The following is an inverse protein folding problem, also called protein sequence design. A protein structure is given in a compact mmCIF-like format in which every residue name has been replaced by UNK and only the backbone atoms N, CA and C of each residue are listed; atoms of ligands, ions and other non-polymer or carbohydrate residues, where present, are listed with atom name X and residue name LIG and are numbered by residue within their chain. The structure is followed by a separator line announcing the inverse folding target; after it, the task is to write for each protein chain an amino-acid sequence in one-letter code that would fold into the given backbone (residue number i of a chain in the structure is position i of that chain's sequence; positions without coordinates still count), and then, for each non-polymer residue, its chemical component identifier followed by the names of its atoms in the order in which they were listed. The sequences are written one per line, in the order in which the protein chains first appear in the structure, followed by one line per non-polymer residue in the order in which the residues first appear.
data_IF_309458046688
#
_entry.id   IF_309458046688
#
_cell.length_a   1.000
_cell.length_b   1.000
_cell.length_c   1.000
_cell.angle_alpha   90.00
_cell.angle_beta   90.00
_cell.angle_gamma   90.00
#
_symmetry.space_group_name_H-M   'P 1'
#
loop_
_entity.id
_entity.type
_entity.pdbx_description
1 polymer ?
#
# COMPACT_ATOMS: atom_id res chain seq x y z
N UNK A 1 -14.80 -17.16 1.95
CA UNK A 1 -13.84 -16.58 2.35
C UNK A 1 -14.59 -14.99 3.20
N UNK A 2 -13.65 -14.71 4.47
CA UNK A 2 -14.25 -13.83 5.23
C UNK A 2 -13.18 -12.66 5.03
N UNK A 3 -13.84 -11.40 5.36
CA UNK A 3 -13.58 -10.06 5.04
C UNK A 3 -12.08 -9.45 6.11
N UNK A 4 -12.12 -10.44 7.03
CA UNK A 4 -10.82 -10.32 8.16
C UNK A 4 -9.51 -10.59 7.34
N UNK A 5 -9.67 -12.01 7.22
CA UNK A 5 -8.87 -12.67 5.71
C UNK A 5 -8.25 -11.90 5.01
N UNK A 6 -9.24 -11.12 3.80
CA UNK A 6 -8.89 -10.65 2.51
C UNK A 6 -8.04 -9.02 3.52
N UNK A 7 -8.23 -8.75 4.31
CA UNK A 7 -7.94 -7.58 5.22
C UNK A 7 -6.52 -7.72 5.56
N UNK A 8 -6.41 -8.54 6.00
CA UNK A 8 -5.01 -9.34 6.60
C UNK A 8 -3.84 -9.90 5.56
N UNK A 9 -4.22 -10.61 4.31
CA UNK A 9 -3.58 -10.56 3.34
C UNK A 9 -3.24 -9.53 2.58
N UNK A 10 -4.35 -8.34 2.45
CA UNK A 10 -4.20 -7.13 1.45
C UNK A 10 -2.88 -6.76 2.36
N UNK A 11 -3.09 -6.19 3.48
CA UNK A 11 -2.01 -5.97 4.69
C UNK A 11 -0.58 -5.93 4.32
N UNK A 12 -0.57 -7.40 4.18
CA UNK A 12 0.43 -8.16 3.81
C UNK A 12 1.51 -8.04 2.00
N UNK A 13 0.35 -7.94 1.53
CA UNK A 13 0.89 -7.61 0.16
C UNK A 13 1.11 -6.27 0.02
N UNK A 14 0.20 -5.00 0.48
CA UNK A 14 0.86 -3.76 0.28
C UNK A 14 1.92 -3.72 1.23
N UNK A 15 1.95 -3.98 2.13
CA UNK A 15 3.36 -4.00 3.04
C UNK A 15 4.49 -4.36 2.16
N UNK A 16 4.95 -5.63 1.55
CA UNK A 16 5.65 -6.49 0.25
C UNK A 16 5.67 -5.19 -0.94
N UNK A 17 4.37 -4.95 -0.99
CA UNK A 17 4.53 -4.09 -2.59
C UNK A 17 5.27 -2.86 -2.05
N UNK A 18 5.31 -2.26 -1.12
CA UNK A 18 6.16 -0.79 -0.81
C UNK A 18 7.79 -1.42 -0.34
N UNK A 19 7.92 -2.26 0.42
CA UNK A 19 9.42 -3.21 0.15
C UNK A 19 9.79 -3.18 -1.01
N UNK A 20 9.20 -4.16 -2.21
CA UNK A 20 9.30 -4.00 -3.29
C UNK A 20 9.74 -2.98 -4.01
N UNK A 21 8.59 -1.95 -4.10
CA UNK A 21 9.16 -0.41 -4.51
C UNK A 21 10.00 0.49 -4.19
N UNK A 22 10.17 0.26 -2.78
CA UNK A 22 11.88 0.51 -1.93
C UNK A 22 12.62 0.20 -2.55
N UNK A 23 12.96 -1.45 -3.18
CA UNK A 23 14.15 -1.95 -3.16
C UNK A 23 14.49 -1.24 -5.24
N UNK A 24 13.32 -1.40 -5.83
CA UNK A 24 12.74 -1.56 -7.11
C UNK A 24 13.75 0.04 -7.74
N UNK A 25 12.91 1.11 -6.79
CA UNK A 25 13.40 2.58 -6.95
C UNK A 25 14.77 2.77 -6.42
N UNK A 26 14.98 2.32 -5.35
CA UNK A 26 16.62 2.65 -5.35
C UNK A 26 17.73 1.65 -5.75
N UNK A 27 17.61 0.98 -6.65
CA UNK A 27 18.60 -0.10 -6.93
C UNK A 27 18.34 -0.48 -8.48
N UNK A 28 17.06 -0.44 -8.68
CA UNK A 28 17.11 -1.75 -10.08
C UNK A 28 16.12 -0.78 -11.13
N UNK A 29 15.80 0.90 -10.69
CA UNK A 29 14.82 1.76 -11.65
C UNK A 29 16.30 2.03 -12.68
N UNK A 30 15.45 3.09 -13.62
CA UNK A 30 16.66 3.31 -14.98
C UNK A 30 17.54 4.23 -14.14
N UNK A 31 16.55 5.17 -13.19
CA UNK A 31 17.40 6.64 -12.50
C UNK A 31 16.65 6.19 -11.13
N UNK A 32 18.07 5.11 -10.50
CA UNK A 32 18.27 5.25 -9.22
C UNK A 32 18.24 5.93 -7.93
N UNK A 33 17.41 6.09 -6.98
CA UNK A 33 16.89 7.31 -5.94
C UNK A 33 17.51 6.50 -4.64
N UNK A 34 18.80 7.27 -4.39
CA UNK A 34 19.69 7.41 -3.39
C UNK A 34 18.74 8.44 -2.30
N UNK A 35 18.78 7.76 -1.41
CA UNK A 35 18.77 8.59 0.32
C UNK A 35 19.93 8.16 1.11
N UNK A 36 19.96 9.37 2.27
CA UNK A 36 20.66 8.82 3.61
C UNK A 36 20.40 7.32 4.13
N UNK A 37 21.46 6.52 4.88
CA UNK A 37 21.26 5.90 5.72
C UNK A 37 20.25 5.38 6.49
N UNK A 38 20.16 6.66 6.98
CA UNK A 38 19.13 7.14 8.14
C UNK A 38 17.76 7.44 7.67
N UNK A 39 17.63 7.79 6.03
CA UNK A 39 16.24 7.34 6.04
C UNK A 39 15.61 6.17 5.57
N UNK A 40 16.47 5.29 5.16
CA UNK A 40 15.77 3.78 4.73
C UNK A 40 15.68 3.20 6.35
N UNK A 41 15.92 3.67 7.20
CA UNK A 41 15.12 3.25 8.27
C UNK A 41 13.80 3.71 8.86
N UNK A 42 13.83 4.84 8.25
CA UNK A 42 12.47 5.52 8.65
C UNK A 42 11.63 5.20 7.44
N UNK A 43 11.39 4.82 6.16
CA UNK A 43 11.02 4.55 5.31
C UNK A 43 10.67 2.92 5.03
N UNK A 44 11.24 2.34 6.12
CA UNK A 44 10.96 0.74 6.27
C UNK A 44 10.48 0.61 7.42
N UNK A 45 10.39 1.29 8.07
CA UNK A 45 9.75 1.06 9.82
C UNK A 45 8.46 2.36 9.68
N UNK A 46 8.61 3.60 9.29
CA UNK A 46 7.58 4.36 9.15
C UNK A 46 6.94 4.27 7.93
N UNK A 47 7.28 3.81 7.17
CA UNK A 47 6.94 3.75 5.68
C UNK A 47 5.89 2.30 5.32
N UNK A 48 6.52 1.70 6.23
CA UNK A 48 5.36 0.63 6.17
C UNK A 48 4.18 0.38 6.94
N UNK A 49 3.88 0.91 8.12
CA UNK A 49 3.44 1.55 8.85
C UNK A 49 1.85 2.27 8.22
N UNK A 50 2.58 3.05 7.48
CA UNK A 50 1.91 4.57 6.86
C UNK A 50 1.53 3.94 5.66
N UNK A 51 2.03 2.96 5.06
CA UNK A 51 1.39 2.50 3.44
C UNK A 51 0.52 1.75 3.57
N UNK A 52 0.67 0.77 5.03
CA UNK A 52 -0.26 -0.28 4.97
C UNK A 52 -1.89 0.78 5.48
N UNK A 53 -1.65 1.60 6.54
CA UNK A 53 -2.41 1.52 7.62
C UNK A 53 -3.67 3.33 6.28
N UNK A 54 -2.26 4.07 5.44
CA UNK A 54 -3.09 4.74 4.84
C UNK A 54 -3.78 4.51 3.63
N UNK A 55 -3.09 3.03 2.64
CA UNK A 55 -3.86 2.44 1.30
C UNK A 55 -4.13 1.89 1.79
N UNK A 56 -4.27 1.09 3.11
CA UNK A 56 -5.35 -0.39 3.28
C UNK A 56 -6.65 0.27 3.70
N UNK A 57 -6.46 1.14 5.06
CA UNK A 57 -7.88 1.60 5.21
C UNK A 57 -8.75 2.72 4.01
N UNK A 58 -7.59 3.32 3.21
CA UNK A 58 -8.85 4.19 2.60
C UNK A 58 -8.91 3.41 1.57
N UNK A 59 -8.70 2.10 0.90
CA UNK A 59 -9.11 1.41 -0.01
C UNK A 59 -10.03 0.84 0.98
N UNK A 60 -10.07 0.08 1.55
CA UNK A 60 -11.13 -0.63 2.27
C UNK A 60 -12.30 0.04 3.05
N UNK A 61 -12.08 1.41 3.25
CA UNK A 61 -13.47 2.45 3.09
C UNK A 61 -14.24 2.93 1.77
N UNK A 62 -13.57 3.03 0.63
CA UNK A 62 -14.23 3.38 -0.72
C UNK A 62 -14.40 1.92 -1.01
N UNK A 63 -13.94 0.69 -1.13
CA UNK A 63 -14.72 -0.52 -1.02
C UNK A 63 -15.79 -0.60 -0.57
N UNK A 64 -16.26 -0.09 1.13
CA UNK A 64 -17.03 -0.83 2.15
C UNK A 64 -18.42 0.25 1.21
N UNK A 65 -17.73 1.53 0.97
CA UNK A 65 -18.64 2.54 -0.01
C UNK A 65 -19.58 2.38 -0.89
N UNK A 66 -18.63 1.63 -1.76
CA UNK A 66 -19.00 1.54 -2.99
C UNK A 66 -19.99 0.16 -2.63
N UNK A 67 -19.31 -0.93 -2.40
CA UNK A 67 -20.57 -1.81 -1.66
C UNK A 67 -21.70 -1.72 -1.08
N UNK A 68 -21.52 -1.02 -0.18
CA UNK A 68 -22.83 0.03 0.08
C UNK A 68 -24.05 0.16 -0.47
N UNK A 69 -23.51 1.18 -1.68
CA UNK A 69 -24.26 2.15 -2.73
C UNK A 69 -24.72 1.01 -3.57
N UNK A 70 -23.97 -0.02 -3.29
CA UNK A 70 -25.26 -1.24 -5.17
C UNK A 70 -25.18 -2.41 -4.43
N UNK A 71 -25.28 -2.77 -3.23
CA UNK A 71 -25.78 -4.11 -2.54
C UNK A 71 -26.71 -3.65 -0.78
N UNK A 72 -26.71 -2.53 -0.98
CA UNK A 72 -27.27 -1.85 0.71
C UNK A 72 -26.59 -2.38 1.82
N UNK A 73 -25.60 -3.27 1.82
CA UNK A 73 -24.97 -3.73 2.93
C UNK A 73 -23.18 -3.39 2.64
N UNK A 74 -22.01 -2.74 3.26
CA UNK A 74 -20.71 -2.26 3.50
C UNK A 74 -20.53 -3.60 3.65
N UNK A 75 -20.63 -4.64 4.00
CA UNK A 75 -19.66 -5.78 3.55
C UNK A 75 -20.29 -6.69 2.80
N UNK A 76 -21.33 -6.86 1.77
CA UNK A 76 -22.19 -7.44 0.74
C UNK A 76 -21.50 -8.25 0.11
N UNK A 77 -20.25 -7.42 -0.57
CA UNK A 77 -19.30 -7.90 -1.76
C UNK A 77 -17.79 -8.19 -1.23
N UNK A 78 -17.26 -9.84 -0.81
CA UNK A 78 -16.00 -10.37 -0.05
C UNK A 78 -14.94 -9.50 -1.71
N UNK A 79 -15.79 -9.63 -2.90
CA UNK A 79 -14.55 -9.45 -4.20
C UNK A 79 -14.11 -8.08 -4.15
N UNK A 80 -15.40 -6.95 -4.09
CA UNK A 80 -14.82 -5.35 -3.98
C UNK A 80 -13.84 -5.04 -2.93
N UNK A 81 -13.30 -5.96 -1.57
CA UNK A 81 -12.62 -6.01 -0.77
C UNK A 81 -11.27 -6.46 -1.29
N UNK A 82 -11.03 -7.53 -2.08
CA UNK A 82 -10.36 -8.06 -3.01
C UNK A 82 -9.63 -7.54 -4.10
N UNK A 83 -10.24 -6.73 -4.77
CA UNK A 83 -10.27 -6.08 -5.77
C UNK A 83 -9.39 -4.83 -5.04
N UNK A 84 -9.55 -3.84 -4.01
CA UNK A 84 -9.42 -3.08 -3.07
C UNK A 84 -7.87 -3.68 -2.73
N UNK A 85 -7.51 -4.65 -1.90
CA UNK A 85 -6.38 -5.09 -1.98
C UNK A 85 -4.98 -5.42 -3.28
N UNK A 86 -5.90 -5.88 -4.21
CA UNK A 86 -4.77 -5.77 -5.37
C UNK A 86 -4.40 -4.23 -6.28
N UNK A 87 -5.53 -3.59 -5.71
CA UNK A 87 -5.49 -2.02 -6.25
C UNK A 87 -3.85 -1.61 -5.08
N UNK A 88 -4.32 -1.53 -4.03
CA UNK A 88 -3.78 -1.25 -3.18
C UNK A 88 -2.27 -1.97 -2.96
N UNK A 89 -2.03 -2.99 -3.08
CA UNK A 89 -0.60 -3.47 -3.93
C UNK A 89 0.09 -2.41 -4.76
N UNK A 90 -0.37 -2.44 -6.22
CA UNK A 90 0.29 -1.40 -7.22
C UNK A 90 0.05 0.05 -6.56
N UNK A 91 -0.63 0.77 -5.95
CA UNK A 91 -0.46 2.32 -5.11
C UNK A 91 0.74 1.88 -4.39
N UNK A 92 0.82 1.01 -3.51
CA UNK A 92 2.00 1.25 -2.54
C UNK A 92 3.29 0.70 -2.99
N UNK A 93 2.94 -0.13 -4.07
CA UNK A 93 4.88 -0.05 -4.58
C UNK A 93 5.08 1.22 -5.61
N UNK A 94 3.85 2.40 -6.10
CA UNK A 94 4.35 3.39 -7.07
C UNK A 94 4.36 4.31 -5.60
N UNK A 95 4.43 4.42 -4.48
CA UNK A 95 4.16 5.38 -3.78
C UNK A 95 5.47 5.10 -2.85
N UNK A 96 6.32 3.98 -2.90
CA UNK A 96 7.95 3.75 -2.18
C UNK A 96 8.40 4.78 -3.22
N UNK A 97 8.00 5.16 -4.45
CA UNK A 97 8.76 6.13 -5.43
C UNK A 97 8.87 7.54 -4.85
N UNK A 98 8.12 8.00 -4.02
CA UNK A 98 7.37 9.33 -3.75
C UNK A 98 7.86 9.14 -2.14
N UNK A 99 7.99 8.47 -1.33
CA UNK A 99 8.98 8.29 -0.03
C UNK A 99 10.47 8.32 -0.48
N UNK A 100 10.80 7.66 -1.69
CA UNK A 100 12.54 8.11 -1.77
C UNK A 100 12.51 9.43 -2.46
N UNK A 101 11.83 9.91 -3.26
CA UNK A 101 12.14 11.31 -3.49
C UNK A 101 11.77 12.39 -2.58
N UNK A 102 11.10 12.14 -1.43
CA UNK A 102 10.60 12.80 -0.21
C UNK A 102 12.00 13.29 0.10
N UNK A 103 12.42 12.12 0.68
CA UNK A 103 13.98 11.82 1.65
C UNK A 103 15.24 12.20 1.04
N UNK A 104 15.09 11.82 -0.21
CA UNK A 104 16.27 12.66 -1.19
C UNK A 104 16.80 14.22 -1.27
N UNK A 105 15.87 15.07 -0.60
CA UNK A 105 15.92 16.34 -0.12
C UNK A 105 16.80 17.14 1.20
N UNK A 106 16.99 15.85 2.01
CA UNK A 106 17.54 15.96 3.68
C UNK A 106 19.11 15.15 3.51
#
# INVERSE_FOLDING_TARGET
MDIDRINTYSSKMIITAWFAGLAYYNWFASDPISVPIWAHAVLIIGGMFFASIVIGAGLSLVAAAITKAVTGDPAGSPHAFSWAAFIGMVISFMAAKYGLILFQGF
#
